data_IF_552213410679
#
_entry.id   IF_552213410679
#
_cell.length_a   1.000
_cell.length_b   1.000
_cell.length_c   1.000
_cell.angle_alpha   90.00
_cell.angle_beta   90.00
_cell.angle_gamma   90.00
#
_symmetry.space_group_name_H-M   'P 1'
#
loop_
_entity.id
_entity.type
_entity.pdbx_description
1 polymer ?
#
# COMPACT_ATOMS: atom_id res chain seq x y z
N UNK A 1 11.63 -29.57 8.09
CA UNK A 1 11.69 -29.06 9.03
C UNK A 1 11.12 -27.55 8.46
N UNK A 2 10.26 -27.05 9.49
CA UNK A 2 9.48 -25.63 8.86
C UNK A 2 10.53 -24.67 9.10
N UNK A 3 10.50 -23.75 7.89
CA UNK A 3 11.21 -22.95 7.48
C UNK A 3 10.55 -21.39 7.67
N UNK A 4 11.07 -21.13 8.85
CA UNK A 4 10.60 -19.62 9.15
C UNK A 4 10.44 -18.57 8.37
N UNK A 5 9.24 -18.12 7.68
CA UNK A 5 9.61 -17.17 6.33
C UNK A 5 9.13 -16.16 6.86
N UNK A 6 9.58 -14.81 6.27
CA UNK A 6 8.94 -13.66 7.02
C UNK A 6 8.19 -12.95 6.99
N UNK A 7 7.18 -11.99 7.87
CA UNK A 7 5.35 -11.84 7.93
C UNK A 7 6.45 -10.71 6.41
N UNK A 8 5.27 -10.90 5.71
CA UNK A 8 5.03 -10.38 4.42
C UNK A 8 3.71 -8.85 4.36
N UNK A 9 4.44 -7.90 4.63
CA UNK A 9 3.59 -6.52 4.43
C UNK A 9 3.40 -6.30 3.07
N UNK A 10 2.57 -5.22 3.02
CA UNK A 10 2.30 -4.47 1.91
C UNK A 10 1.31 -3.22 2.19
N UNK A 11 2.05 -2.44 1.84
CA UNK A 11 1.39 -0.86 1.91
C UNK A 11 0.75 -0.71 0.44
N UNK A 12 -0.48 -0.26 0.83
CA UNK A 12 -1.12 0.45 -0.39
C UNK A 12 -1.72 1.94 -0.06
N UNK A 13 -1.61 2.44 -0.88
CA UNK A 13 -1.28 3.99 -1.05
C UNK A 13 -1.66 4.93 -2.73
N UNK A 14 -2.51 6.10 -2.84
CA UNK A 14 -2.07 6.91 -3.81
C UNK A 14 -0.80 7.02 -4.75
N UNK A 15 -0.29 7.14 -5.47
CA UNK A 15 0.88 7.20 -5.68
C UNK A 15 1.03 8.71 -5.85
N UNK A 16 0.04 9.41 -6.79
CA UNK A 16 0.20 10.96 -6.80
C UNK A 16 -0.72 12.08 -5.76
N UNK A 17 -1.07 11.31 -4.73
CA UNK A 17 -1.56 12.37 -4.03
C UNK A 17 0.17 12.83 -2.96
N UNK A 18 -0.36 14.33 -2.38
CA UNK A 18 0.87 14.86 -1.68
C UNK A 18 -0.56 15.03 0.02
N UNK A 19 0.77 15.07 1.27
CA UNK A 19 0.37 14.70 2.51
C UNK A 19 1.15 15.69 2.98
N UNK A 20 0.61 16.60 4.36
CA UNK A 20 1.43 16.80 5.07
C UNK A 20 2.10 16.43 6.45
N UNK A 21 2.94 16.11 6.07
CA UNK A 21 4.11 15.35 7.18
C UNK A 21 4.99 15.80 7.96
N UNK A 22 5.60 15.61 9.23
CA UNK A 22 6.44 16.57 9.82
C UNK A 22 6.39 18.46 9.51
N UNK A 23 5.58 19.15 8.32
CA UNK A 23 5.25 20.34 8.33
C UNK A 23 5.94 20.38 6.95
N UNK A 24 6.20 19.59 6.27
CA UNK A 24 6.10 20.07 4.85
C UNK A 24 5.31 18.77 4.55
N UNK A 25 4.86 19.62 3.09
CA UNK A 25 3.93 18.66 2.13
C UNK A 25 5.30 17.68 1.38
N UNK A 26 4.99 16.20 1.48
CA UNK A 26 5.68 15.31 1.02
C UNK A 26 4.76 13.88 -0.10
N UNK A 27 4.97 13.73 -1.28
CA UNK A 27 3.94 12.76 -1.65
C UNK A 27 4.33 11.25 -1.26
N UNK A 28 3.60 10.73 -1.11
CA UNK A 28 2.80 9.53 -0.34
C UNK A 28 3.65 8.45 -0.90
N UNK A 29 4.63 8.40 -2.23
CA UNK A 29 5.84 7.60 -2.30
C UNK A 29 6.46 7.52 -1.26
N UNK A 30 7.17 8.77 -0.82
CA UNK A 30 8.01 9.16 -0.44
C UNK A 30 7.70 8.56 1.31
N UNK A 31 6.65 8.56 1.79
CA UNK A 31 6.31 8.29 2.86
C UNK A 31 6.04 6.20 2.87
N UNK A 32 5.72 5.61 2.27
CA UNK A 32 5.59 4.70 1.68
C UNK A 32 7.46 3.53 1.82
N UNK A 33 8.05 4.66 1.23
CA UNK A 33 9.38 4.23 1.09
C UNK A 33 9.86 4.33 2.73
N UNK A 34 9.40 5.51 3.23
CA UNK A 34 9.82 5.73 4.83
C UNK A 34 9.40 4.24 5.28
N UNK A 35 8.21 4.31 5.24
CA UNK A 35 7.71 3.12 6.56
C UNK A 35 7.71 1.42 5.75
N UNK A 36 7.83 1.41 4.22
CA UNK A 36 8.69 0.18 4.32
C UNK A 36 10.00 -0.32 4.68
N UNK A 37 11.15 0.56 4.97
CA UNK A 37 12.25 0.67 5.71
C UNK A 37 11.86 0.42 7.25
N UNK A 38 11.48 1.61 7.61
CA UNK A 38 10.83 0.89 9.47
C UNK A 38 10.13 -0.15 8.96
N UNK A 39 9.03 -0.88 8.62
CA UNK A 39 8.58 -2.03 8.70
C UNK A 39 9.52 -3.10 8.60
N UNK A 40 10.65 -3.13 7.29
CA UNK A 40 12.25 -3.80 6.92
C UNK A 40 12.89 -4.18 8.88
N UNK A 41 12.95 -2.88 8.99
CA UNK A 41 13.76 -2.55 10.25
C UNK A 41 13.38 -3.43 11.73
N UNK A 42 12.00 -3.88 11.51
CA UNK A 42 11.70 -4.54 12.73
C UNK A 42 11.96 -6.17 13.16
N UNK A 43 12.46 -5.96 14.41
CA UNK A 43 13.16 -6.62 14.53
C UNK A 43 12.89 -7.14 16.48
N UNK A 44 12.39 -8.58 16.89
CA UNK A 44 11.90 -8.65 18.66
C UNK A 44 13.19 -8.40 19.48
N UNK A 45 14.32 -8.51 19.13
CA UNK A 45 15.18 -8.42 19.88
C UNK A 45 16.57 -8.13 19.03
N UNK A 46 17.67 -6.97 19.45
CA UNK A 46 18.78 -7.44 19.27
C UNK A 46 19.40 -8.41 18.99
N UNK A 47 19.68 -7.85 17.43
CA UNK A 47 20.85 -9.58 16.88
C UNK A 47 19.80 -10.35 15.87
N UNK A 48 18.63 -10.05 16.06
CA UNK A 48 17.80 -10.86 15.76
C UNK A 48 17.80 -10.57 13.75
N UNK A 49 17.62 -11.50 12.60
CA UNK A 49 16.94 -10.94 11.40
C UNK A 49 16.12 -10.41 11.58
N UNK A 50 15.86 -9.66 10.56
CA UNK A 50 14.67 -8.43 9.94
C UNK A 50 12.91 -9.61 9.90
N UNK A 51 12.28 -9.45 10.93
CA UNK A 51 11.13 -10.03 11.06
C UNK A 51 10.25 -9.90 9.88
N UNK A 52 9.94 -8.87 8.94
CA UNK A 52 9.43 -8.71 7.71
C UNK A 52 9.96 -8.35 6.60
N UNK A 53 9.32 -8.70 5.62
CA UNK A 53 9.87 -7.88 4.43
C UNK A 53 8.27 -6.99 3.83
N UNK A 54 8.38 -6.09 3.29
CA UNK A 54 7.78 -5.13 2.86
C UNK A 54 7.25 -5.03 1.00
N UNK A 55 6.35 -4.81 0.96
CA UNK A 55 6.21 -4.70 -0.46
C UNK A 55 5.02 -3.29 -0.74
N UNK A 56 5.72 -2.54 -1.51
CA UNK A 56 5.09 -1.33 -2.43
C UNK A 56 4.85 -1.52 -3.89
N UNK A 57 3.95 -0.10 -4.52
CA UNK A 57 3.71 -0.39 -5.33
C UNK A 57 4.99 0.07 -6.46
N UNK A 58 6.01 1.24 -6.21
CA UNK A 58 7.45 1.96 -6.46
C UNK A 58 8.07 0.24 -6.65
N UNK A 59 7.96 -0.96 -6.13
CA UNK A 59 8.64 -1.83 -6.23
C UNK A 59 8.41 -2.37 -7.73
N UNK A 60 7.51 -2.40 -8.40
CA UNK A 60 7.01 -2.78 -9.75
C UNK A 60 7.59 -1.78 -10.82
N UNK A 61 8.19 -0.83 -10.38
CA UNK A 61 8.82 0.69 -11.57
C UNK A 61 9.29 0.49 -12.90
N UNK A 62 10.08 -0.86 -12.72
CA UNK A 62 10.65 -1.40 -13.85
C UNK A 62 9.60 -2.06 -15.00
N UNK A 63 8.66 -1.90 -14.81
CA UNK A 63 7.69 -2.72 -15.40
C UNK A 63 6.81 -1.57 -16.26
N UNK A 64 6.22 -1.94 -17.19
CA UNK A 64 5.26 -1.04 -18.14
C UNK A 64 3.97 -0.84 -17.08
N UNK A 65 3.02 -0.47 -17.17
CA UNK A 65 2.28 -0.23 -16.39
C UNK A 65 1.01 -0.53 -17.69
N UNK A 66 0.84 -1.93 -17.04
CA UNK A 66 0.04 -3.28 -18.29
C UNK A 66 -0.52 -3.83 -17.08
N UNK A 67 -0.87 -4.87 -18.08
CA UNK A 67 -1.83 -6.25 -17.27
C UNK A 67 -0.96 -7.21 -16.35
N UNK A 68 0.24 -7.06 -17.00
CA UNK A 68 0.84 -8.07 -16.16
C UNK A 68 1.67 -7.10 -14.86
N UNK A 69 1.61 -5.68 -14.81
CA UNK A 69 1.79 -4.96 -13.20
C UNK A 69 0.81 -5.16 -12.82
N UNK A 70 -0.74 -4.94 -13.13
CA UNK A 70 -1.66 -4.89 -12.97
C UNK A 70 -1.94 -6.19 -11.67
N UNK A 71 -1.62 -7.24 -12.72
CA UNK A 71 -1.72 -8.40 -11.70
C UNK A 71 -0.85 -9.12 -10.99
N UNK A 72 0.22 -8.34 -11.07
CA UNK A 72 1.27 -8.53 -10.30
C UNK A 72 0.78 -7.95 -8.69
N UNK A 73 0.51 -6.69 -8.60
CA UNK A 73 -0.24 -5.78 -7.31
C UNK A 73 -0.93 -6.75 -6.70
N UNK A 74 -1.83 -7.09 -7.86
CA UNK A 74 -2.91 -7.71 -7.03
C UNK A 74 -2.67 -9.18 -6.49
N UNK A 75 -1.58 -9.76 -6.62
CA UNK A 75 -1.08 -10.84 -6.19
C UNK A 75 -0.28 -10.60 -4.89
N UNK A 76 0.35 -9.62 -4.82
CA UNK A 76 1.35 -9.10 -3.45
C UNK A 76 -0.18 -8.90 -2.63
N UNK A 77 -1.27 -8.07 -3.07
CA UNK A 77 -2.43 -8.05 -1.85
C UNK A 77 -3.04 -9.21 -1.33
N UNK A 78 -3.21 -10.34 -2.12
CA UNK A 78 -3.43 -11.14 -1.72
C UNK A 78 -2.10 -12.23 -0.94
N UNK A 79 -1.04 -12.26 -1.19
CA UNK A 79 -0.19 -12.92 -0.47
C UNK A 79 0.35 -12.48 0.43
N UNK A 80 -0.14 -11.32 0.76
CA UNK A 80 0.59 -10.32 2.36
C UNK A 80 0.21 -10.86 3.23
N UNK A 81 0.58 -11.16 4.85
CA UNK A 81 0.27 -11.65 5.45
C UNK A 81 -0.44 -10.14 6.62
N UNK A 82 0.24 -9.01 5.82
CA UNK A 82 -0.87 -7.71 6.38
C UNK A 82 -0.46 -6.61 5.67
N UNK A 83 -2.24 -6.07 5.03
CA UNK A 83 -2.29 -5.03 3.98
C UNK A 83 -2.40 -3.55 4.96
N UNK A 84 -1.13 -2.71 4.71
CA UNK A 84 -1.80 -1.52 5.42
C UNK A 84 -2.31 -0.20 4.65
N UNK A 85 -3.09 0.10 4.35
CA UNK A 85 -3.84 1.21 3.63
C UNK A 85 -3.90 2.43 3.75
N UNK A 86 -3.08 3.13 3.16
CA UNK A 86 -3.07 4.84 3.59
C UNK A 86 -4.24 5.41 2.75
N UNK A 87 -5.55 6.21 3.53
CA UNK A 87 -6.59 6.75 3.03
C UNK A 87 -6.31 8.17 3.31
N UNK A 88 -6.47 8.73 2.05
CA UNK A 88 -6.36 10.62 2.05
C UNK A 88 -7.69 10.82 1.81
N UNK A 89 -9.20 10.26 1.36
CA UNK A 89 -10.08 10.29 0.90
C UNK A 89 -10.24 10.69 -0.30
N UNK A 90 -9.24 10.55 -1.31
CA UNK A 90 -9.20 11.16 -2.39
C UNK A 90 -10.39 9.97 -3.37
N UNK A 91 -10.30 9.77 -4.31
CA UNK A 91 -11.58 9.58 -5.65
C UNK A 91 -9.87 9.04 -6.95
N UNK A 92 -10.52 7.71 -7.07
CA UNK A 92 -9.30 7.30 -7.95
C UNK A 92 -9.19 7.65 -8.96
N UNK A 93 -7.97 7.74 -9.82
CA UNK A 93 -7.83 8.20 -10.94
C UNK A 93 -7.78 6.31 -11.57
N UNK A 94 -8.57 6.27 -13.07
CA UNK A 94 -8.76 5.38 -13.54
C UNK A 94 -7.53 4.63 -14.74
N UNK A 95 -7.61 3.65 -15.09
CA UNK A 95 -6.90 3.61 -16.18
C UNK A 95 -7.82 3.13 -17.48
N UNK A 96 -7.63 3.83 -18.46
CA UNK A 96 -8.63 3.55 -19.49
C UNK A 96 -9.20 2.35 -19.65
N UNK A 97 -9.33 1.52 -19.33
CA UNK A 97 -10.10 0.01 -19.34
C UNK A 97 -10.36 -0.17 -17.84
N UNK A 98 -10.38 0.10 -17.00
CA UNK A 98 -10.73 -0.06 -15.48
C UNK A 98 -11.51 1.07 -14.76
N UNK A 99 -12.52 0.96 -14.34
CA UNK A 99 -13.31 2.30 -13.68
C UNK A 99 -12.50 2.65 -12.57
N UNK A 100 -11.27 1.78 -11.75
CA UNK A 100 -11.13 2.03 -10.31
C UNK A 100 -9.63 1.98 -10.32
N UNK A 101 -9.15 2.87 -9.48
CA UNK A 101 -7.62 3.03 -9.59
C UNK A 101 -6.43 1.31 -8.74
N UNK A 102 -6.02 1.28 -8.89
CA UNK A 102 -5.04 0.03 -8.50
C UNK A 102 -4.77 -0.16 -7.49
N UNK A 103 -5.06 0.87 -6.40
CA UNK A 103 -5.27 0.86 -4.89
C UNK A 103 -6.30 0.34 -4.50
N UNK A 104 -7.66 0.75 -4.94
CA UNK A 104 -8.71 -0.17 -4.85
C UNK A 104 -9.42 -1.18 -4.77
N UNK A 105 -8.27 -1.59 -5.73
CA UNK A 105 -8.81 -2.96 -6.52
C UNK A 105 -7.53 -3.81 -5.48
N UNK A 106 -6.41 -3.33 -4.64
CA UNK A 106 -5.91 -4.05 -3.80
C UNK A 106 -6.35 -3.98 -2.63
N UNK A 107 -7.06 -3.31 -2.42
CA UNK A 107 -7.97 -3.24 -0.77
C UNK A 107 -8.72 -3.86 -1.23
N UNK A 108 -9.80 -4.26 -2.09
CA UNK A 108 -10.52 -5.72 -2.50
C UNK A 108 -9.92 -6.73 -2.68
N UNK A 109 -9.29 -6.59 -3.42
CA UNK A 109 -8.55 -8.42 -3.12
C UNK A 109 -7.91 -9.06 -2.18
N UNK A 110 -7.43 -7.71 -1.20
CA UNK A 110 -6.65 -7.75 0.32
C UNK A 110 -8.00 -8.52 1.23
N UNK A 111 -9.10 -7.77 0.95
CA UNK A 111 -10.38 -7.77 1.84
C UNK A 111 -11.40 -9.07 1.45
N UNK A 112 -11.15 -9.41 0.46
CA UNK A 112 -11.83 -10.52 -0.46
C UNK A 112 -11.45 -12.37 0.16
N UNK A 113 -9.80 -11.99 0.49
CA UNK A 113 -9.22 -13.13 0.72
C UNK A 113 -9.37 -13.17 2.37
N UNK A 114 -8.54 -12.08 2.99
CA UNK A 114 -9.23 -12.26 4.32
C UNK A 114 -8.85 -10.85 5.09
N UNK A 115 -10.12 -10.41 5.75
CA UNK A 115 -10.34 -9.14 5.81
C UNK A 115 -9.52 -8.63 7.35
N UNK A 116 -9.08 -9.24 8.39
CA UNK A 116 -8.90 -9.33 9.59
C UNK A 116 -7.14 -8.55 9.15
N UNK A 117 -6.43 -9.00 7.84
CA UNK A 117 -5.38 -8.80 7.58
C UNK A 117 -4.82 -7.38 7.12
N UNK A 118 -5.79 -6.56 6.87
CA UNK A 118 -5.99 -5.34 6.54
C UNK A 118 -6.20 -4.01 7.58
N UNK A 119 -5.24 -3.24 7.51
CA UNK A 119 -5.38 -1.89 8.36
C UNK A 119 -5.43 -0.55 7.61
N UNK A 120 -6.20 -0.28 7.51
CA UNK A 120 -6.75 1.12 6.88
C UNK A 120 -6.33 2.21 7.96
N UNK A 121 -5.31 3.03 7.40
CA UNK A 121 -4.99 3.96 8.62
C UNK A 121 -5.19 5.64 7.55
N UNK A 122 -6.43 6.60 8.32
CA UNK A 122 -6.74 7.41 7.61
C UNK A 122 -6.02 8.57 7.90
N UNK A 123 -5.38 9.23 6.70
CA UNK A 123 -4.08 10.03 6.54
C UNK A 123 -5.18 11.40 7.32
N UNK A 124 -5.20 12.70 7.86
CA UNK A 124 -4.99 13.19 8.11
C UNK A 124 -4.52 14.91 7.69
N UNK A 125 -5.06 15.62 7.30
CA UNK A 125 -6.49 15.80 7.06
C UNK A 125 -6.99 15.06 5.93
N UNK A 126 -8.56 14.90 5.57
CA UNK A 126 -8.77 14.25 4.57
C UNK A 126 -9.05 15.22 3.54
N UNK A 127 -9.20 14.52 2.30
CA UNK A 127 -9.13 15.51 1.37
C UNK A 127 -10.58 15.53 0.88
N UNK A 128 -10.98 16.95 0.68
CA UNK A 128 -12.31 17.50 1.01
C UNK A 128 -13.01 16.98 -0.35
N UNK A 129 -14.57 16.18 -0.18
CA UNK A 129 -15.19 15.32 -0.64
C UNK A 129 -15.68 16.74 -2.21
N UNK A 130 -16.05 15.62 -3.25
CA UNK A 130 -16.25 17.12 -4.12
C UNK A 130 -17.40 17.99 -4.20
N UNK A 131 -17.95 19.42 -4.28
CA UNK A 131 -18.36 20.26 -4.14
C UNK A 131 -19.67 20.07 -4.21
N UNK A 132 -20.10 18.65 -5.21
CA UNK A 132 -21.30 18.21 -6.09
C UNK A 132 -21.38 17.02 -5.82
N UNK A 133 -22.14 16.24 -4.53
CA UNK A 133 -22.26 14.75 -4.49
C UNK A 133 -23.76 14.45 -5.65
N UNK A 134 -22.98 13.87 -6.93
CA UNK A 134 -23.84 13.33 -7.80
C UNK A 134 -24.46 11.74 -7.17
#
# INVERSE_FOLDING_TARGET
MAKSEKIRAMISSRCKATIPYKGKQVPLSEVREILKENIKALALWAGQDTLCDCWINEDSASSPMNETWWERCLNEARRADVVIVLYNGESGGAIKSQPMGICHAELEAALATQSQKVRVIRLLPLAKPPSNPL
#
